data_IF_590811022590
#
_entry.id   IF_590811022590
#
_cell.length_a   1.000
_cell.length_b   1.000
_cell.length_c   1.000
_cell.angle_alpha   90.00
_cell.angle_beta   90.00
_cell.angle_gamma   90.00
#
_symmetry.space_group_name_H-M   'P 1'
#
loop_
_entity.id
_entity.type
_entity.pdbx_description
1 polymer ?
#
# COMPACT_ATOMS: atom_id res chain seq x y z
N UNK A 1 -5.17 44.72 37.31
CA UNK A 1 -4.78 45.20 35.97
C UNK A 1 -3.82 44.24 34.86
N UNK A 2 -4.56 43.33 35.16
CA UNK A 2 -4.13 41.55 34.52
C UNK A 2 -4.81 41.38 33.37
N UNK A 3 -5.93 41.63 33.24
CA UNK A 3 -6.97 41.08 32.02
C UNK A 3 -6.44 41.59 31.07
N UNK A 4 -6.01 42.79 30.84
CA UNK A 4 -6.02 43.20 28.94
C UNK A 4 -4.36 42.18 28.57
N UNK A 5 -3.24 41.95 29.85
CA UNK A 5 -2.48 40.95 29.83
C UNK A 5 -2.39 39.53 29.33
N UNK A 6 -3.68 38.55 30.41
CA UNK A 6 -4.52 37.52 30.21
C UNK A 6 -4.98 37.97 28.91
N UNK A 7 -6.03 38.88 28.00
CA UNK A 7 -5.86 38.79 26.54
C UNK A 7 -5.18 38.55 25.38
N UNK A 8 -4.12 39.37 25.92
CA UNK A 8 -3.20 39.54 24.92
C UNK A 8 -2.18 38.54 24.84
N UNK A 9 -1.87 37.22 26.18
CA UNK A 9 -1.61 36.46 26.08
C UNK A 9 -2.56 35.36 25.49
N UNK A 10 -3.70 35.07 25.66
CA UNK A 10 -4.65 34.51 24.72
C UNK A 10 -4.44 34.20 23.69
N UNK A 11 -4.70 35.72 23.10
CA UNK A 11 -4.53 35.59 21.57
C UNK A 11 -2.75 35.25 20.85
N UNK A 12 -2.17 35.39 21.78
CA UNK A 12 -0.73 35.03 21.29
C UNK A 12 -0.37 33.82 21.47
N UNK A 13 -1.65 32.84 22.17
CA UNK A 13 -1.42 31.20 22.44
C UNK A 13 -2.31 31.19 21.32
N UNK A 14 -3.51 31.30 21.26
CA UNK A 14 -4.38 31.14 19.82
C UNK A 14 -3.93 30.63 18.26
N UNK A 15 -3.23 32.21 18.68
CA UNK A 15 -1.97 31.91 17.12
C UNK A 15 -0.98 30.97 17.16
N UNK A 16 -0.57 29.94 17.95
CA UNK A 16 0.38 29.06 18.15
C UNK A 16 -0.41 27.70 17.99
N UNK A 17 -1.45 27.67 18.58
CA UNK A 17 -2.04 25.78 18.50
C UNK A 17 -2.31 26.24 16.96
N UNK A 18 -1.67 24.83 16.05
CA UNK A 18 -1.98 24.33 14.90
C UNK A 18 -3.52 24.45 14.44
N UNK A 19 -3.97 24.90 13.73
CA UNK A 19 -5.67 24.86 12.98
C UNK A 19 -5.88 23.49 12.75
N UNK A 20 -7.40 23.41 12.42
CA UNK A 20 -7.97 22.31 12.82
C UNK A 20 -7.81 21.86 10.90
N UNK A 21 -7.67 22.69 10.69
CA UNK A 21 -7.22 22.43 9.08
C UNK A 21 -5.92 21.98 8.74
N UNK A 22 -4.85 22.16 9.61
CA UNK A 22 -3.32 21.83 9.27
C UNK A 22 -3.57 20.53 9.99
N UNK A 23 -3.98 20.33 11.25
CA UNK A 23 -4.02 18.76 11.68
C UNK A 23 -4.78 17.73 10.59
N UNK A 24 -5.58 18.38 9.74
CA UNK A 24 -6.39 17.45 8.81
C UNK A 24 -5.55 17.27 8.20
N UNK A 25 -4.78 18.21 7.25
CA UNK A 25 -3.67 18.28 6.55
C UNK A 25 -2.47 17.15 6.38
N UNK A 26 -1.94 17.30 7.66
CA UNK A 26 -0.96 16.54 8.17
C UNK A 26 -1.31 14.98 8.51
N UNK A 27 -2.51 14.54 8.74
CA UNK A 27 -3.14 13.20 9.01
C UNK A 27 -2.96 12.74 7.09
N UNK A 28 -3.86 13.61 6.23
CA UNK A 28 -4.01 13.13 5.09
C UNK A 28 -2.73 13.17 4.25
N UNK A 29 -1.90 13.81 4.31
CA UNK A 29 -0.69 13.17 4.08
C UNK A 29 0.35 11.94 3.87
N UNK A 30 0.41 12.34 5.49
CA UNK A 30 1.03 10.81 6.67
C UNK A 30 0.37 9.67 5.87
N UNK A 31 -0.75 9.62 5.23
CA UNK A 31 -1.49 8.31 5.32
C UNK A 31 -1.49 8.22 4.01
N UNK A 32 -1.25 9.16 2.73
CA UNK A 32 -0.95 9.32 1.36
C UNK A 32 0.29 8.47 1.35
N UNK A 33 1.56 9.18 1.81
CA UNK A 33 2.66 9.01 2.22
C UNK A 33 3.17 7.51 2.34
N UNK A 34 2.37 7.05 3.48
CA UNK A 34 1.83 5.46 3.46
C UNK A 34 1.73 4.53 2.49
N UNK A 35 0.40 4.57 1.53
CA UNK A 35 -0.24 4.14 0.42
C UNK A 35 0.58 4.12 -0.34
N UNK A 36 1.67 5.10 -0.72
CA UNK A 36 2.55 5.38 -1.75
C UNK A 36 3.52 4.21 -1.51
N UNK A 37 4.23 3.95 -0.41
CA UNK A 37 5.24 2.93 -0.03
C UNK A 37 4.24 1.40 -0.15
N UNK A 38 3.04 1.44 0.13
CA UNK A 38 2.22 0.00 0.26
C UNK A 38 2.35 -0.30 -1.52
N UNK A 39 2.15 0.69 -2.13
CA UNK A 39 1.60 0.45 -3.63
C UNK A 39 2.84 0.03 -4.34
N UNK A 40 3.99 1.05 -4.37
CA UNK A 40 5.08 0.37 -4.96
C UNK A 40 5.33 -0.63 -4.98
N UNK A 41 5.74 -1.15 -3.70
CA UNK A 41 5.92 -2.73 -3.45
C UNK A 41 4.82 -3.85 -4.02
N UNK A 42 3.95 -3.42 -3.72
CA UNK A 42 2.95 -4.20 -4.32
C UNK A 42 2.76 -4.60 -6.15
N UNK A 43 3.14 -3.40 -6.71
CA UNK A 43 3.56 -3.04 -7.84
C UNK A 43 5.14 -3.88 -8.43
N UNK A 44 5.58 -3.82 -7.41
CA UNK A 44 7.10 -4.26 -7.63
C UNK A 44 7.23 -5.71 -7.97
N UNK A 45 5.77 -6.23 -7.25
CA UNK A 45 5.83 -7.82 -7.00
C UNK A 45 5.42 -8.21 -8.01
N UNK A 46 3.84 -7.88 -8.41
CA UNK A 46 3.49 -7.41 -9.53
C UNK A 46 4.20 -7.51 -10.99
N UNK A 47 5.09 -6.75 -11.04
CA UNK A 47 6.22 -6.84 -12.20
C UNK A 47 6.94 -7.78 -12.09
N UNK A 48 7.72 -8.27 -11.01
CA UNK A 48 8.55 -9.76 -11.00
C UNK A 48 7.89 -10.56 -11.33
N UNK A 49 6.49 -11.05 -10.54
CA UNK A 49 5.45 -11.96 -11.11
C UNK A 49 5.41 -12.18 -12.55
N UNK A 50 5.28 -11.16 -13.36
CA UNK A 50 4.80 -10.85 -14.87
C UNK A 50 6.31 -11.10 -15.73
N UNK A 51 7.47 -10.26 -15.52
CA UNK A 51 8.47 -10.63 -16.19
C UNK A 51 9.48 -11.73 -16.42
N UNK A 52 8.63 -12.66 -14.94
CA UNK A 52 9.20 -14.23 -14.89
C UNK A 52 8.22 -15.47 -15.48
N UNK A 53 7.06 -14.63 -15.62
CA UNK A 53 6.04 -15.56 -16.02
C UNK A 53 5.30 -16.65 -14.77
N UNK A 54 4.99 -15.76 -13.85
CA UNK A 54 5.02 -16.56 -12.35
C UNK A 54 3.59 -16.10 -12.58
N UNK A 55 2.39 -17.99 -11.91
CA UNK A 55 1.20 -17.57 -12.27
C UNK A 55 1.19 -16.43 -10.78
N UNK A 56 0.13 -16.01 -10.86
CA UNK A 56 -0.11 -13.87 -9.73
C UNK A 56 -0.93 -14.65 -9.07
N UNK A 57 -2.03 -15.63 -8.69
CA UNK A 57 -2.55 -16.16 -8.09
C UNK A 57 -2.68 -17.58 -7.85
N UNK A 58 -3.33 -17.96 -6.68
CA UNK A 58 -3.72 -19.76 -6.38
C UNK A 58 -5.07 -19.48 -6.11
N UNK A 59 -5.58 -20.74 -6.43
CA UNK A 59 -6.97 -21.46 -5.37
C UNK A 59 -7.18 -20.39 -4.10
N UNK A 60 -6.47 -20.25 -3.33
CA UNK A 60 -7.18 -19.50 -2.13
C UNK A 60 -6.70 -17.92 -2.09
N UNK A 61 -7.62 -17.06 -2.04
CA UNK A 61 -7.62 -15.80 -1.72
C UNK A 61 -6.57 -14.84 -0.42
N UNK A 62 -6.69 -16.28 0.46
CA UNK A 62 -6.06 -15.56 2.35
C UNK A 62 -5.07 -16.11 2.57
N UNK A 63 -3.68 -14.61 2.90
CA UNK A 63 -2.83 -14.66 2.79
C UNK A 63 -2.41 -15.89 4.32
N UNK A 64 -1.42 -16.49 4.04
CA UNK A 64 -0.83 -18.05 4.26
C UNK A 64 -1.82 -19.14 4.57
N UNK A 65 -2.85 -19.48 3.33
CA UNK A 65 -3.35 -20.24 3.31
C UNK A 65 -2.48 -21.36 2.12
N UNK A 66 -2.58 -22.59 2.12
CA UNK A 66 -1.64 -23.32 1.28
C UNK A 66 -2.59 -23.00 -0.36
N UNK A 67 -2.24 -22.64 -1.29
CA UNK A 67 -1.87 -22.18 -2.58
C UNK A 67 -2.67 -20.80 -2.90
N UNK A 68 -1.93 -20.21 -2.14
CA UNK A 68 -2.46 -18.31 -2.38
C UNK A 68 -2.02 -17.70 -3.33
N UNK A 69 -1.39 -18.67 -3.98
CA UNK A 69 -0.23 -17.57 -5.29
C UNK A 69 0.76 -17.08 -4.63
N UNK A 70 1.68 -16.53 -6.01
CA UNK A 70 2.54 -16.01 -5.53
C UNK A 70 2.94 -14.69 -5.65
N UNK A 71 2.01 -13.75 -5.45
CA UNK A 71 1.04 -12.94 -4.99
C UNK A 71 1.65 -12.68 -3.71
N UNK A 72 0.36 -13.30 -2.85
CA UNK A 72 0.28 -13.19 -1.56
C UNK A 72 1.57 -14.00 -0.88
N UNK A 73 2.07 -14.63 -1.52
CA UNK A 73 3.40 -15.39 -0.94
C UNK A 73 4.38 -14.46 -0.79
N UNK A 74 4.39 -13.94 -2.25
CA UNK A 74 5.88 -12.79 -1.55
C UNK A 74 5.33 -11.68 -1.33
N UNK A 75 4.26 -11.33 -1.25
CA UNK A 75 3.79 -10.67 -0.37
C UNK A 75 3.89 -10.65 1.80
N UNK A 76 3.55 -12.04 2.00
CA UNK A 76 4.06 -12.40 3.13
C UNK A 76 5.77 -12.71 2.85
N UNK A 77 6.10 -13.18 2.07
CA UNK A 77 7.89 -13.07 2.45
C UNK A 77 8.47 -12.12 2.90
N UNK A 78 8.09 -11.27 1.53
CA UNK A 78 8.49 -9.68 2.06
C UNK A 78 8.72 -8.84 3.17
N UNK A 79 6.88 -9.43 3.95
CA UNK A 79 6.99 -8.15 5.19
C UNK A 79 7.35 -9.04 6.37
N UNK A 80 8.95 -10.26 6.15
CA UNK A 80 9.86 -10.53 7.45
C UNK A 80 10.61 -9.33 7.14
N UNK A 81 10.74 -8.53 6.40
CA UNK A 81 12.29 -7.85 6.11
C UNK A 81 11.68 -6.64 6.01
N UNK A 82 10.39 -6.16 5.49
CA UNK A 82 9.76 -4.62 5.45
C UNK A 82 9.11 -4.43 6.46
N UNK A 83 9.44 -3.58 6.66
CA UNK A 83 8.70 -2.95 8.00
C UNK A 83 7.07 -2.36 7.64
N UNK A 84 6.86 -1.60 6.44
CA UNK A 84 5.86 -1.41 6.14
C UNK A 84 5.35 -2.36 5.55
N UNK A 85 5.16 -3.43 4.77
CA UNK A 85 4.38 -4.75 4.60
C UNK A 85 4.18 -5.30 6.05
N UNK A 86 5.00 -5.30 6.83
CA UNK A 86 4.54 -6.28 8.13
C UNK A 86 3.53 -5.46 8.91
N UNK A 87 3.75 -3.96 9.28
CA UNK A 87 2.56 -3.28 9.61
C UNK A 87 1.03 -3.42 8.78
N UNK A 88 0.79 -2.92 7.52
CA UNK A 88 0.16 -3.13 6.65
C UNK A 88 -0.37 -5.17 7.20
N UNK A 89 -0.11 -5.41 7.36
CA UNK A 89 -0.35 -7.11 7.31
C UNK A 89 -0.82 -7.82 8.53
N UNK A 90 -0.09 -6.60 9.54
CA UNK A 90 -0.94 -6.89 10.91
C UNK A 90 -1.90 -5.82 10.90
N UNK A 91 -2.38 -4.95 10.33
CA UNK A 91 -3.29 -4.12 10.33
C UNK A 91 -4.65 -4.83 9.89
N UNK A 92 -4.78 -5.62 8.97
CA UNK A 92 -5.31 -6.52 8.00
C UNK A 92 -5.81 -7.32 9.23
N UNK A 93 -5.02 -7.91 9.91
CA UNK A 93 -5.15 -9.28 10.67
C UNK A 93 -5.90 -8.54 12.09
N UNK A 94 -5.93 -7.30 12.44
CA UNK A 94 -6.50 -6.95 13.64
C UNK A 94 -8.12 -6.56 13.37
N UNK A 95 -8.20 -6.53 11.64
CA UNK A 95 -9.47 -5.79 11.45
C UNK A 95 -9.73 -4.21 11.84
N UNK A 96 -8.22 -3.84 11.78
CA UNK A 96 -8.19 -2.19 11.66
C UNK A 96 -8.60 -1.76 10.43
N UNK A 97 -8.48 -2.47 9.67
CA UNK A 97 -8.52 -2.02 8.23
C UNK A 97 -10.09 -2.90 7.62
N UNK A 98 -11.03 -3.14 8.91
CA UNK A 98 -12.43 -3.58 8.22
C UNK A 98 -13.10 -2.28 7.58
N UNK A 99 -13.45 -2.31 6.71
CA UNK A 99 -13.99 -1.22 5.28
C UNK A 99 -13.14 -0.43 4.73
N UNK A 100 -11.40 -0.05 4.92
CA UNK A 100 -11.00 0.49 4.19
C UNK A 100 -9.85 -0.58 3.29
N UNK A 101 -9.68 -0.42 1.89
CA UNK A 101 -8.53 -0.75 0.93
C UNK A 101 -7.68 -1.47 1.52
N UNK A 102 -7.46 -2.43 1.57
CA UNK A 102 -6.11 -3.03 1.88
C UNK A 102 -5.32 -3.31 0.89
N UNK A 103 -6.10 -2.88 -0.21
CA UNK A 103 -4.99 -3.37 -1.53
C UNK A 103 -4.65 -5.02 -1.73
N UNK A 104 -4.85 -5.99 -1.20
CA UNK A 104 -4.61 -7.16 -1.12
C UNK A 104 -5.91 -7.93 -1.35
N UNK A 105 -7.03 -7.05 -1.43
CA UNK A 105 -8.31 -8.07 -1.80
C UNK A 105 -8.33 -8.49 -2.69
N UNK A 106 -9.20 -9.83 -3.08
CA UNK A 106 -8.99 -10.39 -4.51
C UNK A 106 -9.38 -9.43 -5.67
N UNK A 107 -10.51 -8.20 -5.31
CA UNK A 107 -10.95 -6.93 -6.30
C UNK A 107 -9.39 -6.22 -6.44
N UNK A 108 -8.94 -6.13 -5.76
CA UNK A 108 -7.84 -4.99 -5.96
C UNK A 108 -6.45 -6.00 -6.94
N UNK A 109 -6.06 -7.19 -6.51
CA UNK A 109 -5.73 -8.50 -7.11
C UNK A 109 -5.91 -8.33 -8.81
N UNK A 110 -7.27 -8.26 -8.88
CA UNK A 110 -7.78 -8.42 -9.91
C UNK A 110 -7.14 -7.11 -11.16
N UNK A 111 -7.24 -6.34 -10.67
CA UNK A 111 -6.49 -4.90 -11.52
C UNK A 111 -4.97 -4.93 -12.00
N UNK A 112 -4.63 -5.63 -10.32
CA UNK A 112 -3.20 -5.79 -10.96
C UNK A 112 -2.18 -7.08 -11.53
N UNK A 113 -3.77 -8.24 -11.83
CA UNK A 113 -3.03 -8.96 -12.81
C UNK A 113 -3.45 -8.44 -13.99
N UNK A 114 -4.55 -7.94 -14.80
CA UNK A 114 -4.63 -7.16 -15.78
C UNK A 114 -2.93 -6.53 -15.97
N UNK A 115 -2.39 -5.51 -15.23
CA UNK A 115 -1.02 -5.05 -15.33
C UNK A 115 0.01 -5.81 -15.88
N UNK A 116 0.42 -7.18 -14.64
CA UNK A 116 1.11 -8.58 -14.89
C UNK A 116 0.62 -8.84 -16.16
N UNK A 117 -0.31 -9.50 -16.72
CA UNK A 117 -0.55 -10.29 -18.30
C UNK A 117 0.22 -9.29 -19.29
N UNK A 118 -0.42 -8.28 -19.26
CA UNK A 118 -0.03 -7.04 -19.92
C UNK A 118 1.56 -7.44 -20.12
N UNK A 119 2.24 -6.91 -19.33
CA UNK A 119 3.83 -7.20 -18.99
C UNK A 119 4.26 -8.01 -19.23
N UNK A 120 3.72 -9.56 -19.30
CA UNK A 120 3.98 -10.96 -19.44
C UNK A 120 4.15 -10.96 -21.13
N UNK A 121 2.66 -10.44 -21.86
CA UNK A 121 2.44 -10.73 -23.08
C UNK A 121 3.61 -9.74 -24.33
N UNK A 122 4.15 -7.95 -23.59
CA UNK A 122 5.09 -7.52 -24.18
C UNK A 122 6.01 -8.02 -23.91
N UNK A 123 6.86 -9.21 -22.90
CA UNK A 123 7.87 -9.85 -22.60
C UNK A 123 8.13 -10.99 -23.53
N UNK A 124 6.83 -11.58 -23.77
CA UNK A 124 6.98 -12.91 -24.96
C UNK A 124 7.37 -11.93 -26.47
N UNK A 125 6.62 -10.91 -26.96
CA UNK A 125 6.70 -10.51 -27.91
C UNK A 125 8.21 -9.93 -28.56
N UNK A 126 9.06 -9.44 -27.71
CA UNK A 126 10.37 -9.11 -27.52
C UNK A 126 11.03 -10.23 -27.72
N UNK A 127 10.72 -11.36 -27.34
CA UNK A 127 11.63 -12.74 -26.92
C UNK A 127 10.93 -13.39 -28.36
N UNK A 128 10.04 -13.13 -29.04
CA UNK A 128 9.52 -14.18 -30.52
C UNK A 128 10.24 -12.94 -31.50
N UNK A 129 10.60 -11.69 -31.51
CA UNK A 129 11.34 -10.69 -32.04
C UNK A 129 12.57 -11.03 -32.21
N UNK A 130 13.50 -11.68 -30.81
CA UNK A 130 14.96 -11.75 -30.91
C UNK A 130 15.15 -13.35 -30.96
N UNK A 131 14.05 -13.97 -31.23
CA UNK A 131 14.86 -15.31 -31.64
C UNK A 131 14.83 -14.78 -33.39
N UNK A 132 16.24 -14.52 -33.85
CA UNK A 132 16.77 -15.00 -35.31
C UNK A 132 16.89 -16.29 -35.60
#
# INVERSE_FOLDING_TARGET
MTSYLDWKNFLREEGKQPRIDSVVEEVIQREIAKWVKILRRLLAITLFSATRGLAFRGSQGRIGKANNGNFLGSVKLLSQFDDCLAAHLNEIKQGTSRGSPHYLSWKIQNELEVVSSKVLQETLDERRKADF
#
